data_IF_061370076403
#
_entry.id   IF_061370076403
#
_cell.length_a   1.000
_cell.length_b   1.000
_cell.length_c   1.000
_cell.angle_alpha   90.00
_cell.angle_beta   90.00
_cell.angle_gamma   90.00
#
_symmetry.space_group_name_H-M   'P 1'
#
loop_
_entity.id
_entity.type
_entity.pdbx_description
1 polymer ?
#
# COMPACT_ATOMS: atom_id res chain seq x y z
N UNK A 1 75.78 -12.61 4.18
CA UNK A 1 74.84 -11.31 4.26
C UNK A 1 73.72 -11.68 3.31
N UNK A 2 72.55 -11.98 4.49
CA UNK A 2 71.36 -12.89 4.06
C UNK A 2 70.26 -11.49 3.92
N UNK A 3 69.89 -10.97 2.29
CA UNK A 3 68.81 -10.34 2.16
C UNK A 3 67.51 -11.13 2.56
N UNK A 4 66.37 -10.89 3.89
CA UNK A 4 65.43 -11.15 3.92
C UNK A 4 64.60 -10.41 2.75
N UNK A 5 63.83 -10.73 2.22
CA UNK A 5 62.22 -9.92 1.43
C UNK A 5 60.98 -10.33 2.09
N UNK A 6 60.78 -9.22 2.76
CA UNK A 6 58.96 -9.27 3.51
C UNK A 6 58.33 -9.18 2.43
N UNK A 7 57.35 -10.45 1.71
CA UNK A 7 56.17 -10.09 1.42
C UNK A 7 54.90 -9.90 2.24
N UNK A 8 54.73 -8.74 1.37
CA UNK A 8 53.18 -8.13 2.39
C UNK A 8 52.23 -8.24 1.54
N UNK A 9 51.41 -9.61 2.07
CA UNK A 9 50.15 -10.09 1.40
C UNK A 9 48.68 -8.75 1.42
N UNK A 10 48.66 -8.15 0.52
CA UNK A 10 47.20 -7.48 0.40
C UNK A 10 45.86 -8.22 0.47
N UNK A 11 45.19 -8.24 1.02
CA UNK A 11 44.28 -8.95 1.58
C UNK A 11 43.16 -8.20 1.01
N UNK A 12 42.22 -8.17 -0.22
CA UNK A 12 41.21 -7.40 -0.61
C UNK A 12 39.96 -7.83 0.14
N UNK A 13 39.71 -7.74 1.04
CA UNK A 13 38.28 -7.88 1.26
C UNK A 13 37.45 -7.26 0.28
N UNK A 14 36.57 -8.48 -0.86
CA UNK A 14 35.49 -7.91 -1.71
C UNK A 14 34.61 -7.79 -0.67
N UNK A 15 33.79 -6.66 -0.34
CA UNK A 15 32.45 -6.16 0.41
C UNK A 15 31.39 -6.68 -0.98
N UNK A 16 30.45 -8.14 -0.79
CA UNK A 16 29.70 -7.94 -1.49
C UNK A 16 28.28 -7.79 -0.97
N UNK A 17 28.52 -6.15 -1.69
CA UNK A 17 26.83 -5.31 -1.42
C UNK A 17 25.99 -6.26 -1.88
N UNK A 18 25.08 -6.93 -1.17
CA UNK A 18 24.14 -7.49 -1.67
C UNK A 18 22.99 -6.50 -2.07
N UNK A 19 22.84 -6.49 -3.43
CA UNK A 19 21.25 -5.66 -3.45
C UNK A 19 20.15 -6.30 -3.11
N UNK A 20 19.40 -5.85 -1.53
CA UNK A 20 18.44 -6.58 -1.62
C UNK A 20 17.10 -5.54 -2.40
N UNK A 21 16.80 -6.31 -2.96
CA UNK A 21 15.64 -6.47 -3.82
C UNK A 21 14.78 -5.69 -2.46
N UNK A 22 13.92 -4.35 -2.64
CA UNK A 22 13.38 -3.58 -1.61
C UNK A 22 12.05 -4.08 -1.57
N UNK A 23 12.16 -5.15 -1.23
CA UNK A 23 10.77 -5.42 -0.31
C UNK A 23 9.67 -4.97 0.14
N UNK A 24 8.15 -4.84 0.69
CA UNK A 24 7.55 -3.85 0.99
C UNK A 24 7.81 -3.18 2.78
N UNK A 25 7.20 -2.29 3.35
CA UNK A 25 8.16 -1.56 3.82
C UNK A 25 7.84 -2.33 5.32
N UNK A 26 8.86 -2.99 6.27
CA UNK A 26 9.10 -3.25 7.03
C UNK A 26 9.00 -2.37 8.70
N UNK A 27 8.08 -2.43 9.51
CA UNK A 27 8.13 -1.96 10.32
C UNK A 27 7.92 -2.81 11.98
N UNK A 28 8.94 -2.71 13.01
CA UNK A 28 8.62 -2.75 13.92
C UNK A 28 7.44 -2.79 14.94
N UNK A 29 6.57 -3.66 15.50
CA UNK A 29 5.01 -3.73 15.95
C UNK A 29 6.03 -2.92 17.22
N UNK A 30 4.82 -1.70 17.45
CA UNK A 30 5.01 -1.08 18.50
C UNK A 30 4.49 -1.26 19.72
N UNK A 31 3.84 -1.16 20.98
CA UNK A 31 3.43 -2.02 21.97
C UNK A 31 2.50 -1.90 21.85
N UNK A 32 1.47 -2.64 22.49
CA UNK A 32 0.05 -2.88 22.60
C UNK A 32 -0.85 -1.76 22.12
N UNK A 33 -0.36 -0.62 23.40
CA UNK A 33 -1.13 -0.04 23.45
C UNK A 33 -0.75 1.61 22.37
N UNK A 34 0.11 1.20 21.27
CA UNK A 34 0.70 2.28 20.84
C UNK A 34 0.23 1.92 19.40
N UNK A 35 -0.03 2.79 18.38
CA UNK A 35 -0.69 2.35 16.87
C UNK A 35 0.10 2.92 15.97
N UNK A 36 0.70 4.07 16.28
CA UNK A 36 2.04 4.82 15.10
C UNK A 36 3.02 4.19 14.82
N UNK A 37 3.49 4.26 13.59
CA UNK A 37 4.74 3.27 12.87
C UNK A 37 5.32 4.03 11.86
N UNK A 38 6.54 4.61 11.92
CA UNK A 38 7.08 4.59 10.49
C UNK A 38 7.59 6.37 11.07
N UNK A 39 7.73 6.77 9.91
CA UNK A 39 8.09 8.22 10.12
C UNK A 39 7.85 8.63 8.43
N UNK A 40 7.15 9.80 8.39
CA UNK A 40 7.24 10.68 6.70
C UNK A 40 8.46 11.23 6.29
N UNK A 41 8.77 11.18 5.00
CA UNK A 41 10.07 11.94 4.61
C UNK A 41 9.65 12.72 3.37
N UNK A 42 10.61 13.26 2.94
CA UNK A 42 10.34 14.13 1.49
C UNK A 42 11.42 13.42 0.41
N UNK A 43 10.68 13.79 -0.70
CA UNK A 43 11.29 13.68 -2.10
C UNK A 43 11.71 15.06 -2.90
N UNK A 44 12.53 15.22 -3.26
CA UNK A 44 12.27 15.98 -4.72
C UNK A 44 12.32 15.86 -5.84
N UNK A 45 11.36 16.00 -6.63
CA UNK A 45 11.14 15.37 -8.42
C UNK A 45 12.20 15.59 -8.80
N UNK A 46 13.08 15.06 -9.89
CA UNK A 46 14.03 14.79 -10.50
C UNK A 46 13.44 15.66 -12.24
N UNK A 47 14.43 16.30 -12.86
CA UNK A 47 13.37 16.02 -14.54
C UNK A 47 14.22 14.84 -14.87
N UNK A 48 13.41 14.21 -15.03
CA UNK A 48 13.31 12.65 -15.60
C UNK A 48 12.02 12.30 -16.28
N UNK A 49 10.88 13.49 -16.06
CA UNK A 49 9.49 12.80 -16.93
C UNK A 49 9.11 11.24 -16.11
N UNK A 50 9.37 11.11 -15.03
CA UNK A 50 8.43 10.31 -13.91
C UNK A 50 7.49 10.45 -13.64
N UNK A 51 6.20 9.33 -14.03
CA UNK A 51 5.25 9.76 -13.14
C UNK A 51 5.12 9.28 -11.69
N UNK A 52 3.79 10.24 -10.79
CA UNK A 52 4.22 9.90 -9.60
C UNK A 52 3.57 8.55 -9.09
N UNK A 53 3.18 7.65 -10.11
CA UNK A 53 2.73 6.12 -9.60
C UNK A 53 4.51 5.64 -9.43
N UNK A 54 5.42 5.74 -10.07
CA UNK A 54 6.53 5.53 -10.57
C UNK A 54 8.02 5.84 -9.47
N UNK A 55 7.37 6.90 -8.73
CA UNK A 55 7.55 7.71 -7.80
C UNK A 55 7.45 6.57 -6.51
N UNK A 56 6.01 6.77 -6.10
CA UNK A 56 5.13 5.94 -5.24
C UNK A 56 5.97 4.68 -4.74
N UNK A 57 6.03 3.68 -6.44
CA UNK A 57 6.39 2.27 -6.52
C UNK A 57 8.02 2.01 -5.33
N UNK A 58 8.70 3.02 -5.87
CA UNK A 58 10.19 3.05 -5.47
C UNK A 58 9.97 3.31 -3.67
N UNK A 59 8.83 3.64 -3.27
CA UNK A 59 8.79 4.03 -1.83
C UNK A 59 7.99 2.98 -1.38
N UNK A 60 7.68 2.06 -2.02
CA UNK A 60 6.32 1.32 -1.52
C UNK A 60 5.15 2.13 -1.57
N UNK A 61 4.32 2.85 -1.90
CA UNK A 61 3.13 3.58 -1.20
C UNK A 61 2.77 3.29 -2.36
N UNK A 62 1.17 3.54 -2.40
CA UNK A 62 0.17 3.80 -3.49
C UNK A 62 -0.18 5.00 -3.88
N UNK A 63 -0.12 4.65 -5.33
CA UNK A 63 -0.57 6.15 -6.16
C UNK A 63 -1.45 7.23 -5.34
N UNK A 64 -2.84 6.57 -4.79
CA UNK A 64 -3.65 7.63 -3.95
C UNK A 64 -3.32 8.06 -2.58
N UNK A 65 -2.43 7.35 -2.11
CA UNK A 65 -1.93 7.22 -0.68
C UNK A 65 -0.81 8.76 -0.80
N UNK A 66 -0.13 8.96 -2.21
CA UNK A 66 1.04 9.97 -2.67
C UNK A 66 0.05 11.49 -3.03
N UNK A 67 -0.98 10.86 -3.64
CA UNK A 67 -1.88 12.06 -4.31
C UNK A 67 -2.88 12.96 -2.85
N UNK A 68 -3.12 11.74 -1.54
CA UNK A 68 -3.59 12.24 -0.47
C UNK A 68 -2.59 13.14 0.64
N UNK A 69 -1.49 12.84 0.40
CA UNK A 69 -0.06 13.39 1.24
C UNK A 69 0.43 14.70 0.22
N UNK A 70 0.10 14.84 -1.07
CA UNK A 70 0.56 15.81 -1.95
C UNK A 70 -0.96 16.19 -2.85
N UNK A 71 -1.84 17.19 -2.51
CA UNK A 71 -2.43 17.86 -3.29
C UNK A 71 -2.10 18.30 -4.18
N UNK A 72 -2.92 18.62 -5.47
CA UNK A 72 -2.27 19.32 -6.88
C UNK A 72 -1.31 19.13 -7.47
N UNK A 73 -0.52 17.86 -6.92
CA UNK A 73 0.64 17.11 -7.77
C UNK A 73 -0.04 16.71 -9.04
N UNK A 74 0.54 17.02 -10.10
CA UNK A 74 0.05 16.12 -11.43
C UNK A 74 0.46 14.75 -11.49
N UNK A 75 -0.38 13.70 -11.32
CA UNK A 75 0.08 12.09 -11.21
C UNK A 75 0.77 11.93 -12.80
N UNK A 76 0.56 12.48 -13.91
CA UNK A 76 1.59 11.70 -15.19
C UNK A 76 2.79 12.47 -14.67
N UNK A 77 2.57 13.75 -14.83
CA UNK A 77 4.39 14.41 -14.99
C UNK A 77 4.29 15.91 -13.85
N UNK A 78 4.52 15.06 -12.64
CA UNK A 78 5.53 15.76 -11.74
C UNK A 78 5.98 16.91 -11.71
N UNK A 79 6.20 18.14 -11.06
CA UNK A 79 6.93 19.22 -11.91
C UNK A 79 8.27 18.91 -11.05
N UNK A 80 9.24 19.17 -11.79
CA UNK A 80 10.75 19.29 -11.28
C UNK A 80 10.53 20.31 -10.26
N UNK A 81 11.51 20.09 -9.02
CA UNK A 81 11.87 20.69 -7.99
C UNK A 81 10.78 20.62 -7.22
N UNK A 82 9.68 19.89 -7.11
CA UNK A 82 8.45 20.53 -6.12
C UNK A 82 9.21 18.91 -5.76
N UNK A 83 8.92 19.56 -3.77
CA UNK A 83 8.98 18.75 -2.95
C UNK A 83 7.91 17.72 -2.54
N UNK A 84 7.78 16.54 -2.51
CA UNK A 84 6.83 15.44 -2.28
C UNK A 84 7.22 15.20 -0.71
N UNK A 85 6.05 14.80 0.05
CA UNK A 85 5.74 14.15 1.42
C UNK A 85 5.51 12.68 1.02
N UNK A 86 6.38 11.85 1.39
CA UNK A 86 6.51 10.03 1.17
C UNK A 86 5.79 9.69 2.74
N UNK A 87 4.24 9.44 2.70
CA UNK A 87 3.45 8.85 3.75
C UNK A 87 3.82 7.56 4.05
N UNK A 88 4.80 7.68 4.88
CA UNK A 88 5.66 6.13 5.82
C UNK A 88 5.10 6.18 6.97
N UNK A 89 4.72 7.51 7.68
CA UNK A 89 4.35 7.33 9.27
C UNK A 89 2.42 6.99 8.58
N UNK A 90 2.18 5.76 9.50
CA UNK A 90 0.90 5.40 9.81
C UNK A 90 0.01 5.01 10.72
N UNK A 91 -0.79 5.35 11.92
CA UNK A 91 -1.81 4.74 12.46
C UNK A 91 -1.88 3.26 12.13
N UNK A 92 -1.61 1.97 12.89
CA UNK A 92 -2.17 0.36 12.69
C UNK A 92 -3.71 0.35 12.88
N UNK A 93 -4.16 -0.04 11.85
CA UNK A 93 -5.91 -1.20 11.84
C UNK A 93 -5.99 -1.05 13.61
N UNK A 94 -7.43 -0.70 13.97
CA UNK A 94 -7.54 -1.36 15.47
C UNK A 94 -8.52 -2.51 15.60
N UNK A 95 -7.51 -3.71 14.89
CA UNK A 95 -7.75 -5.14 14.92
C UNK A 95 -6.48 -5.90 15.33
N UNK A 96 -7.39 -6.99 15.72
CA UNK A 96 -5.79 -8.06 16.44
C UNK A 96 -4.70 -8.34 15.04
N UNK A 97 -3.32 -7.90 15.83
CA UNK A 97 -2.26 -8.02 15.00
C UNK A 97 -1.83 -9.03 14.67
N UNK A 98 -2.53 -10.12 13.85
CA UNK A 98 -2.76 -11.33 13.41
C UNK A 98 -2.70 -12.11 12.27
N UNK A 99 -2.17 -12.61 11.19
CA UNK A 99 -2.40 -12.60 9.97
C UNK A 99 -1.99 -11.42 8.96
N UNK A 100 -3.00 -11.33 8.48
CA UNK A 100 -3.54 -10.14 7.50
C UNK A 100 -4.30 -9.62 7.61
N UNK A 101 -4.24 -8.28 7.66
CA UNK A 101 -5.47 -7.06 8.02
C UNK A 101 -5.75 -6.44 6.50
N UNK A 102 -6.58 -6.28 5.74
CA UNK A 102 -6.89 -5.61 4.91
C UNK A 102 -7.43 -4.65 5.06
N UNK A 103 -7.16 -2.93 4.59
CA UNK A 103 -8.27 -1.90 5.00
C UNK A 103 -8.27 -1.15 3.74
N UNK A 104 -9.35 -1.65 3.38
CA UNK A 104 -9.83 -1.41 2.05
C UNK A 104 -9.93 0.59 1.25
N UNK A 105 -10.76 1.12 2.76
CA UNK A 105 -10.23 2.95 2.22
C UNK A 105 -8.93 3.34 2.26
N UNK A 106 -8.26 2.52 2.87
CA UNK A 106 -6.87 3.18 2.87
C UNK A 106 -5.75 2.44 1.78
N UNK A 107 -6.68 1.73 1.06
CA UNK A 107 -5.64 0.84 -0.01
C UNK A 107 -4.55 0.08 0.76
N UNK A 108 -4.25 -0.14 1.65
CA UNK A 108 -3.82 -1.01 2.53
C UNK A 108 -3.80 -2.29 2.97
N UNK A 109 -2.57 -3.14 2.96
CA UNK A 109 -2.54 -4.77 3.81
C UNK A 109 -1.10 -4.55 4.38
N UNK A 110 -1.94 -5.13 5.60
CA UNK A 110 -0.80 -4.95 6.58
C UNK A 110 -0.93 -6.86 7.24
N UNK A 111 0.17 -6.79 6.88
CA UNK A 111 0.92 -8.70 7.20
C UNK A 111 1.27 -8.79 8.68
N UNK A 112 1.15 -9.45 9.30
CA UNK A 112 1.63 -9.62 11.09
C UNK A 112 2.62 -11.34 11.04
N UNK A 113 3.44 -11.46 10.72
CA UNK A 113 4.37 -12.49 10.69
C UNK A 113 4.40 -13.30 11.92
N UNK A 114 3.99 -14.51 12.09
CA UNK A 114 3.18 -15.46 13.69
C UNK A 114 4.86 -16.02 14.22
N UNK A 115 5.02 -15.12 15.50
CA UNK A 115 6.39 -15.32 16.16
C UNK A 115 7.30 -13.93 15.85
N UNK A 116 7.05 -13.33 15.08
CA UNK A 116 7.94 -11.87 15.16
C UNK A 116 7.17 -10.45 15.17
N UNK A 117 8.07 -10.07 15.85
CA UNK A 117 7.67 -8.55 16.15
C UNK A 117 7.85 -7.31 15.22
N UNK A 118 7.15 -7.16 13.97
CA UNK A 118 6.79 -6.67 12.55
C UNK A 118 5.81 -6.85 12.37
N UNK A 119 5.32 -5.70 11.53
CA UNK A 119 4.61 -5.62 10.46
C UNK A 119 5.14 -5.15 9.06
N UNK A 120 4.44 -6.11 8.27
CA UNK A 120 4.55 -5.46 6.97
C UNK A 120 3.75 -5.41 5.78
N UNK A 121 3.87 -3.78 5.39
CA UNK A 121 2.72 -2.65 4.69
C UNK A 121 2.76 -2.97 3.79
N UNK A 122 1.90 -3.33 2.91
CA UNK A 122 1.85 -2.82 0.86
C UNK A 122 0.77 -1.97 0.80
N UNK A 123 1.01 -1.55 -0.06
CA UNK A 123 0.02 -0.79 -0.81
C UNK A 123 -0.57 -1.77 -1.74
N UNK A 124 -1.88 -1.87 -1.81
CA UNK A 124 -2.90 -2.76 -3.00
C UNK A 124 -3.89 -2.03 -4.03
N UNK A 125 -3.96 -2.37 -4.67
CA UNK A 125 -5.39 -2.25 -5.76
C UNK A 125 -6.71 -3.24 -5.15
N UNK A 126 -7.56 -2.74 -5.35
CA UNK A 126 -8.79 -3.37 -4.54
C UNK A 126 -10.00 -3.01 -6.01
N UNK A 127 -11.15 -3.58 -6.03
CA UNK A 127 -12.16 -3.47 -6.47
C UNK A 127 -12.59 -2.37 -6.79
N UNK A 128 -13.03 -2.43 -7.52
CA UNK A 128 -13.74 -1.01 -8.78
C UNK A 128 -15.01 -0.62 -8.23
N UNK A 129 -15.46 0.44 -8.39
CA UNK A 129 -17.24 0.81 -7.68
C UNK A 129 -18.41 -0.63 -8.16
N UNK A 130 -18.64 -0.88 -7.62
CA UNK A 130 -20.03 -2.14 -7.91
C UNK A 130 -19.04 -3.40 -7.88
N UNK A 131 -18.28 -3.49 -7.33
CA UNK A 131 -16.82 -5.04 -7.64
C UNK A 131 -16.30 -4.89 -5.94
N UNK A 132 -17.25 -5.02 -4.88
CA UNK A 132 -17.05 -4.67 -3.58
C UNK A 132 -16.54 -6.22 -2.83
N UNK A 133 -15.09 -5.57 -2.49
CA UNK A 133 -14.59 -7.07 -1.57
C UNK A 133 -15.19 -7.34 -0.09
N UNK A 134 -15.90 -8.41 -0.01
CA UNK A 134 -16.58 -8.29 1.35
C UNK A 134 -15.76 -8.02 2.38
N UNK A 135 -16.78 -7.31 3.80
CA UNK A 135 -16.30 -7.18 4.65
C UNK A 135 -16.09 -8.20 5.59
N UNK A 136 -15.23 -8.87 6.27
CA UNK A 136 -15.55 -10.49 6.65
C UNK A 136 -14.08 -10.61 7.28
N UNK A 137 -13.86 -11.48 8.66
CA UNK A 137 -12.87 -12.26 9.09
C UNK A 137 -12.80 -13.87 7.84
N UNK A 138 -11.79 -14.00 7.16
CA UNK A 138 -11.41 -15.29 6.51
C UNK A 138 -10.20 -15.99 6.64
N UNK A 139 -9.65 -16.97 5.78
CA UNK A 139 -8.66 -17.36 5.91
C UNK A 139 -8.15 -17.38 4.31
N UNK A 140 -6.52 -17.75 4.15
CA UNK A 140 -6.16 -18.24 2.74
C UNK A 140 -6.46 -19.52 2.98
N UNK A 141 -7.06 -20.02 2.15
CA UNK A 141 -7.81 -21.25 1.76
C UNK A 141 -7.00 -22.24 0.61
N UNK A 142 -5.90 -21.35 -0.44
CA UNK A 142 -5.16 -22.10 -0.90
C UNK A 142 -3.90 -21.08 -2.10
N UNK A 143 -2.61 -21.68 -1.46
CA UNK A 143 -1.71 -20.99 -2.74
C UNK A 143 -1.62 -21.30 -3.96
N UNK A 144 -1.65 -20.53 -4.76
CA UNK A 144 -1.50 -21.04 -6.29
C UNK A 144 -0.23 -20.21 -7.07
N UNK A 145 0.68 -21.22 -7.19
CA UNK A 145 2.30 -20.47 -8.09
C UNK A 145 1.07 -21.09 -9.37
N UNK A 146 1.60 -19.42 -10.20
CA UNK A 146 1.50 -19.54 -11.89
C UNK A 146 0.15 -19.75 -12.30
N UNK A 147 -0.95 -18.98 -11.35
CA UNK A 147 -2.54 -19.06 -11.86
C UNK A 147 -2.13 -18.63 -13.02
N UNK A 148 -3.41 -19.60 -13.58
CA UNK A 148 -4.26 -19.66 -15.02
C UNK A 148 -5.25 -18.61 -14.50
N UNK A 149 -5.28 -17.24 -15.79
CA UNK A 149 -6.94 -16.54 -15.39
C UNK A 149 -8.11 -16.61 -16.34
N UNK A 150 -9.16 -17.35 -16.05
CA UNK A 150 -10.40 -17.39 -15.93
C UNK A 150 -11.23 -16.72 -16.22
N UNK A 151 -11.16 -15.25 -17.15
CA UNK A 151 -12.37 -14.34 -17.40
C UNK A 151 -13.52 -14.37 -17.34
N UNK A 152 -14.57 -13.83 -16.27
CA UNK A 152 -15.75 -13.84 -16.02
C UNK A 152 -16.35 -13.36 -17.51
N UNK A 153 -17.90 -13.91 -17.92
CA UNK A 153 -18.17 -13.80 -18.78
C UNK A 153 -18.84 -12.20 -18.57
N UNK A 154 -19.12 -11.42 -17.56
CA UNK A 154 -19.16 -9.71 -17.61
C UNK A 154 -17.72 -9.47 -17.60
N UNK A 155 -16.79 -9.67 -17.43
CA UNK A 155 -15.44 -9.14 -18.05
C UNK A 155 -15.13 -8.93 -19.59
N UNK A 156 -15.22 -10.39 -20.00
CA UNK A 156 -15.38 -10.46 -21.58
C UNK A 156 -16.48 -9.92 -22.06
N UNK A 157 -17.39 -9.22 -21.29
CA UNK A 157 -18.78 -8.43 -21.95
C UNK A 157 -18.34 -6.99 -22.34
N UNK A 158 -17.35 -6.73 -21.44
CA UNK A 158 -16.74 -4.86 -21.05
C UNK A 158 -15.68 -5.41 -22.13
N UNK A 159 -14.80 -6.28 -22.29
CA UNK A 159 -13.79 -5.95 -23.36
C UNK A 159 -14.21 -6.14 -24.52
N UNK A 160 -14.77 -7.18 -25.00
CA UNK A 160 -15.67 -7.04 -26.11
C UNK A 160 -16.25 -5.64 -26.72
N UNK A 161 -17.16 -5.21 -25.59
CA UNK A 161 -17.75 -3.50 -26.03
C UNK A 161 -16.68 -2.56 -26.19
N UNK A 162 -15.19 -2.88 -25.74
CA UNK A 162 -14.09 -2.07 -26.75
C UNK A 162 -13.32 -2.61 -27.48
N UNK A 163 -13.46 -3.44 -28.24
CA UNK A 163 -13.29 -4.17 -29.28
C UNK A 163 -12.62 -5.24 -29.06
N UNK A 164 -12.28 -5.60 -27.76
CA UNK A 164 -10.71 -6.72 -26.94
C UNK A 164 -12.16 -7.78 -27.15
N UNK A 165 -11.81 -9.12 -27.59
CA UNK A 165 -12.12 -10.38 -27.54
C UNK A 165 -10.64 -10.95 -26.68
N UNK A 166 -10.63 -11.20 -25.29
CA UNK A 166 -10.41 -12.07 -24.38
C UNK A 166 -10.98 -13.35 -24.72
N UNK A 167 -9.24 -14.51 -24.76
CA UNK A 167 -9.49 -15.96 -24.53
C UNK A 167 -10.24 -16.41 -23.26
N UNK A 168 -11.07 -17.98 -23.36
CA UNK A 168 -11.31 -17.82 -22.56
C UNK A 168 -10.59 -18.50 -21.47
N UNK A 169 -9.38 -18.86 -21.67
CA UNK A 169 -8.33 -19.13 -20.13
C UNK A 169 -6.66 -18.31 -20.99
N UNK A 170 -6.97 -17.28 -19.97
CA UNK A 170 -5.59 -17.11 -20.19
C UNK A 170 -3.95 -17.65 -19.22
N UNK A 171 -3.43 -18.12 -20.11
CA UNK A 171 -2.34 -18.99 -19.40
C UNK A 171 -1.70 -17.92 -18.33
N UNK A 172 -0.51 -18.92 -17.62
CA UNK A 172 0.10 -18.34 -16.66
C UNK A 172 1.30 -17.82 -18.03
N UNK A 173 2.21 -16.64 -16.89
CA UNK A 173 3.07 -16.02 -17.94
C UNK A 173 2.69 -14.15 -18.00
N UNK A 174 3.61 -13.58 -18.89
CA UNK A 174 3.83 -12.51 -18.44
C UNK A 174 2.60 -11.70 -18.98
N UNK A 175 2.01 -11.90 -19.90
CA UNK A 175 0.76 -11.60 -20.12
C UNK A 175 -0.51 -11.96 -19.15
N UNK A 176 -0.24 -12.77 -18.14
CA UNK A 176 -1.83 -13.04 -17.24
C UNK A 176 -1.69 -11.56 -15.99
N UNK A 177 -2.72 -10.83 -15.98
CA UNK A 177 -3.19 -10.07 -14.99
C UNK A 177 -3.30 -10.49 -14.04
N UNK A 178 -3.42 -11.30 -13.42
CA UNK A 178 -2.76 -12.39 -12.26
C UNK A 178 -1.47 -12.30 -11.58
N UNK A 179 -0.35 -12.17 -12.35
CA UNK A 179 1.04 -12.63 -12.37
C UNK A 179 1.19 -13.78 -11.62
N UNK A 180 2.40 -14.03 -11.42
CA UNK A 180 3.07 -15.20 -10.73
C UNK A 180 2.32 -15.78 -9.79
N UNK A 181 1.59 -15.10 -8.57
CA UNK A 181 1.17 -15.95 -7.84
C UNK A 181 -0.11 -15.12 -7.25
N UNK A 182 -0.60 -16.26 -6.89
CA UNK A 182 -2.36 -16.15 -6.31
C UNK A 182 -2.36 -16.66 -4.79
N UNK A 183 -3.01 -16.42 -4.00
CA UNK A 183 -3.50 -16.54 -2.60
C UNK A 183 -5.17 -16.95 -2.92
N UNK A 184 -5.83 -17.76 -2.53
CA UNK A 184 -7.50 -17.88 -2.47
C UNK A 184 -8.29 -17.46 -1.27
N UNK A 185 -8.89 -17.19 -0.63
CA UNK A 185 -9.19 -16.60 0.03
C UNK A 185 -10.59 -17.55 0.60
N UNK A 186 -10.90 -17.81 1.62
CA UNK A 186 -12.17 -19.26 1.79
C UNK A 186 -13.52 -18.28 1.85
N UNK A 187 -13.85 -17.55 1.00
CA UNK A 187 -15.27 -16.46 0.87
C UNK A 187 -15.60 -16.33 -0.45
N UNK A 188 -17.06 -16.32 -0.29
CA UNK A 188 -17.66 -16.55 -1.45
C UNK A 188 -17.33 -17.72 -1.94
N UNK A 189 -17.90 -18.05 -3.28
CA UNK A 189 -17.57 -19.64 -3.96
C UNK A 189 -15.86 -19.30 -4.27
N UNK A 190 -15.22 -19.04 -3.80
CA UNK A 190 -13.82 -19.12 -4.17
C UNK A 190 -13.29 -17.72 -5.05
N UNK A 191 -14.28 -17.14 -5.55
CA UNK A 191 -13.77 -15.82 -6.53
C UNK A 191 -12.78 -14.76 -6.17
N UNK A 192 -12.86 -14.72 -4.31
CA UNK A 192 -11.67 -13.83 -3.83
C UNK A 192 -10.21 -14.32 -3.76
N UNK A 193 -9.63 -13.76 -4.41
CA UNK A 193 -7.95 -13.50 -4.23
C UNK A 193 -7.48 -12.26 -3.63
N UNK A 194 -6.26 -12.65 -2.85
CA UNK A 194 -5.11 -11.65 -3.36
C UNK A 194 -3.95 -12.20 -4.07
N UNK A 195 -3.49 -11.04 -5.16
CA UNK A 195 -2.65 -11.79 -6.28
C UNK A 195 -1.98 -10.98 -7.15
N UNK A 196 -0.90 -11.20 -7.64
CA UNK A 196 -0.03 -10.34 -8.31
C UNK A 196 -0.45 -9.07 -9.61
N UNK A 197 0.22 -8.94 -10.37
CA UNK A 197 -0.11 -8.46 -11.36
C UNK A 197 1.23 -8.26 -12.31
N UNK A 198 0.63 -8.47 -13.81
CA UNK A 198 1.76 -8.77 -14.76
C UNK A 198 2.25 -6.51 -15.36
N UNK A 199 1.72 -5.82 -14.68
CA UNK A 199 1.53 -4.62 -14.43
C UNK A 199 1.72 -3.99 -13.10
N UNK A 200 2.51 -2.58 -12.72
CA UNK A 200 2.96 -2.26 -11.73
C UNK A 200 1.18 -0.93 -11.49
N UNK A 201 0.69 -0.66 -12.43
CA UNK A 201 -0.34 0.27 -12.20
C UNK A 201 -1.70 -0.34 -11.88
N UNK A 202 -2.61 0.34 -11.10
CA UNK A 202 -3.53 0.30 -10.37
C UNK A 202 -2.91 -0.17 -9.06
N UNK A 203 -2.18 0.15 -8.43
CA UNK A 203 -1.53 -0.31 -7.29
C UNK A 203 -1.71 0.89 -6.23
N UNK A 204 -2.64 0.87 -5.20
CA UNK A 204 -2.62 2.19 -4.67
C UNK A 204 -4.44 2.87 -5.53
N UNK A 205 -5.25 2.01 -6.03
CA UNK A 205 -6.23 2.32 -6.89
C UNK A 205 -7.35 1.54 -6.92
N UNK A 206 -8.81 1.62 -7.24
CA UNK A 206 -9.94 0.63 -7.58
C UNK A 206 -10.06 0.28 -9.00
N UNK A 207 -9.64 -0.41 -9.32
CA UNK A 207 -9.29 -1.17 -10.45
C UNK A 207 -9.55 -2.58 -11.02
N UNK A 208 -10.07 -3.58 -9.76
CA UNK A 208 -10.24 -4.63 -9.89
C UNK A 208 -11.24 -5.42 -9.69
N UNK A 209 -11.68 -6.55 -10.21
CA UNK A 209 -13.54 -6.73 -9.92
C UNK A 209 -13.35 -7.86 -8.65
N UNK A 210 -12.91 -7.30 -7.48
CA UNK A 210 -12.81 -7.41 -6.17
C UNK A 210 -12.01 -7.94 -5.58
N UNK A 211 -10.79 -8.75 -6.31
CA UNK A 211 -9.71 -9.08 -5.53
C UNK A 211 -8.52 -8.24 -5.02
N UNK A 212 -8.14 -8.23 -4.34
CA UNK A 212 -6.81 -7.67 -4.18
C UNK A 212 -5.53 -8.05 -4.76
N UNK A 213 -4.99 -6.61 -5.16
CA UNK A 213 -3.84 -6.78 -6.24
C UNK A 213 -2.47 -5.78 -5.67
N UNK A 214 -1.70 -6.84 -5.75
CA UNK A 214 -0.12 -6.61 -5.15
C UNK A 214 0.51 -6.16 -6.19
N UNK A 215 1.84 -6.14 -6.14
CA UNK A 215 3.12 -5.39 -7.20
C UNK A 215 3.33 -6.76 -7.31
N UNK A 216 4.20 -7.41 -8.32
CA UNK A 216 4.71 -8.66 -8.32
C UNK A 216 5.84 -9.06 -7.11
N UNK A 217 7.05 -7.78 -7.29
CA UNK A 217 7.76 -8.54 -5.79
C UNK A 217 6.80 -8.29 -4.69
N UNK A 218 6.20 -7.36 -4.01
CA UNK A 218 5.13 -7.68 -3.04
C UNK A 218 4.38 -8.90 -3.19
N UNK A 219 3.73 -9.32 -4.48
CA UNK A 219 3.10 -10.55 -3.87
C UNK A 219 4.10 -11.77 -3.66
N UNK A 220 5.33 -11.68 -4.98
CA UNK A 220 5.89 -12.42 -4.40
C UNK A 220 6.97 -13.02 -2.64
N UNK A 221 7.16 -11.84 -2.23
CA UNK A 221 7.52 -11.81 -1.06
C UNK A 221 6.05 -12.72 -0.34
N UNK A 222 5.09 -11.98 0.07
CA UNK A 222 3.80 -12.23 1.16
C UNK A 222 3.59 -13.57 0.56
N UNK A 223 3.62 -14.10 -0.67
CA UNK A 223 3.12 -15.58 -0.78
C UNK A 223 4.17 -16.69 0.28
N UNK A 224 5.53 -16.01 -0.37
CA UNK A 224 6.44 -17.53 0.46
C UNK A 224 6.29 -17.35 1.98
N UNK A 225 5.82 -16.18 2.43
CA UNK A 225 5.97 -15.59 4.12
C UNK A 225 4.84 -16.78 4.53
N UNK A 226 3.47 -16.30 3.70
CA UNK A 226 1.99 -16.33 4.09
C UNK A 226 1.67 -18.03 4.36
N UNK A 227 1.82 -19.17 5.19
CA UNK A 227 1.15 -20.15 5.70
C UNK A 227 -0.62 -19.86 4.70
N UNK A 228 -0.71 -21.34 4.43
CA UNK A 228 -2.43 -21.53 4.30
C UNK A 228 -3.00 -21.57 5.33
N UNK A 229 -4.15 -21.27 5.72
CA UNK A 229 -4.89 -21.15 6.97
C UNK A 229 -4.45 -19.67 7.66
N UNK A 230 -3.99 -18.53 7.29
CA UNK A 230 -3.28 -17.45 7.66
C UNK A 230 -4.92 -17.04 7.92
N UNK A 231 -4.70 -16.19 8.99
CA UNK A 231 -5.96 -15.66 8.95
C UNK A 231 -5.76 -14.12 8.28
N UNK A 232 -7.21 -13.81 7.63
CA UNK A 232 -7.46 -12.84 6.96
C UNK A 232 -8.37 -11.86 7.22
N UNK A 233 -8.59 -10.38 7.73
CA UNK A 233 -9.63 -9.72 8.08
C UNK A 233 -9.49 -8.74 6.89
N UNK A 234 -10.56 -8.45 6.32
CA UNK A 234 -11.18 -7.50 5.24
C UNK A 234 -11.89 -5.90 6.39
N UNK A 235 -11.38 -5.19 6.28
CA UNK A 235 -12.37 -3.56 6.77
C UNK A 235 -12.28 -2.63 5.92
N UNK A 236 -13.04 -1.59 6.24
CA UNK A 236 -13.14 -0.63 5.84
C UNK A 236 -13.26 0.63 6.30
N UNK A 237 -12.30 1.14 6.85
CA UNK A 237 -12.11 1.72 7.80
C UNK A 237 -11.20 3.46 7.41
N UNK A 238 -11.79 4.37 7.20
CA UNK A 238 -11.59 5.58 6.50
C UNK A 238 -10.91 6.73 7.44
N UNK A 239 -11.24 6.26 9.01
CA UNK A 239 -10.43 7.07 9.88
C UNK A 239 -10.17 6.02 11.43
N UNK A 240 -8.85 6.64 11.26
CA UNK A 240 -8.08 6.17 12.53
C UNK A 240 -7.73 6.82 13.68
N UNK A 241 -7.83 6.41 14.89
CA UNK A 241 -7.94 7.43 16.12
C UNK A 241 -6.46 6.78 17.00
N UNK A 242 -5.47 7.03 17.21
CA UNK A 242 -4.52 6.60 18.47
C UNK A 242 -4.46 7.65 19.49
N UNK A 243 -4.54 7.41 21.03
CA UNK A 243 -3.89 7.58 22.06
C UNK A 243 -2.47 6.98 22.10
N UNK A 244 -1.02 7.47 22.26
CA UNK A 244 0.23 6.94 21.92
C UNK A 244 0.10 7.30 23.89
N UNK A 245 1.34 5.98 24.00
CA UNK A 245 1.74 6.03 25.75
C UNK A 245 2.30 7.30 26.13
N UNK A 246 2.70 8.29 25.50
CA UNK A 246 3.15 8.98 25.46
C UNK A 246 2.51 10.39 25.48
N UNK A 247 1.06 10.16 25.86
CA UNK A 247 -0.05 11.18 25.53
C UNK A 247 -0.03 12.05 24.37
N UNK A 248 0.43 11.37 23.49
CA UNK A 248 0.42 12.63 22.15
C UNK A 248 -1.26 11.43 21.51
N UNK A 249 -2.16 12.35 20.33
CA UNK A 249 -3.16 12.07 20.22
C UNK A 249 -3.11 12.36 18.78
N UNK A 250 -3.39 10.92 17.85
CA UNK A 250 -3.28 11.36 16.15
C UNK A 250 -4.78 10.68 15.73
N UNK A 251 -5.20 11.61 14.60
CA UNK A 251 -6.39 11.36 14.09
C UNK A 251 -5.19 11.02 12.23
N UNK A 252 -5.86 9.48 11.58
CA UNK A 252 -5.10 9.07 9.97
C UNK A 252 -6.51 9.54 9.72
N UNK A 253 -7.05 10.10 8.40
CA UNK A 253 -7.81 10.20 7.75
C UNK A 253 -7.41 9.90 6.44
N UNK A 254 -8.54 9.21 5.24
CA UNK A 254 -8.36 8.73 4.04
C UNK A 254 -9.49 9.28 3.73
N UNK A 255 -9.31 9.09 2.19
CA UNK A 255 -11.30 9.06 1.54
C UNK A 255 -11.81 8.03 1.47
N UNK A 256 -13.01 7.84 1.70
CA UNK A 256 -14.12 6.92 2.06
C UNK A 256 -14.14 6.22 0.76
N UNK A 257 -14.74 5.21 0.30
CA UNK A 257 -14.98 4.21 -0.81
C UNK A 257 -15.91 4.76 -1.71
N UNK A 258 -16.33 5.49 -2.86
CA UNK A 258 -17.29 5.65 -3.53
C UNK A 258 -18.10 4.56 -3.50
N UNK A 259 -19.67 4.50 -3.67
CA UNK A 259 -20.54 3.83 -3.16
C UNK A 259 -21.10 3.69 -4.95
N UNK A 260 -21.10 4.49 -5.32
CA UNK A 260 -21.65 4.55 -6.77
C UNK A 260 -21.05 5.51 -7.84
N UNK A 261 -21.04 5.87 -9.24
CA UNK A 261 -20.37 6.22 -9.71
C UNK A 261 -19.73 7.89 -9.64
N UNK A 262 -21.08 7.97 -9.63
CA UNK A 262 -21.33 9.53 -9.05
C UNK A 262 -20.14 10.34 -7.74
N UNK A 263 -20.26 9.62 -7.30
CA UNK A 263 -19.73 9.50 -5.61
C UNK A 263 -17.97 9.98 -5.69
N UNK A 264 -17.89 11.79 -5.08
CA UNK A 264 -16.99 12.25 -5.23
C UNK A 264 -16.30 11.57 -3.76
N UNK A 265 -15.13 11.04 -3.62
CA UNK A 265 -14.26 10.45 -2.51
C UNK A 265 -13.79 11.60 -1.28
N UNK A 266 -13.42 12.88 -2.34
CA UNK A 266 -12.75 14.14 -1.59
C UNK A 266 -13.75 14.67 -1.02
N UNK A 267 -15.26 14.92 -1.28
CA UNK A 267 -16.64 15.23 -0.58
C UNK A 267 -16.93 14.43 -0.32
N UNK A 268 -17.67 13.32 -0.14
CA UNK A 268 -18.51 12.45 0.46
C UNK A 268 -18.46 12.65 2.31
N UNK A 269 -19.56 12.72 2.60
CA UNK A 269 -19.38 13.01 4.35
C UNK A 269 -18.48 11.37 4.91
N UNK A 270 -17.76 11.77 6.20
CA UNK A 270 -17.26 10.48 6.38
C UNK A 270 -17.99 10.46 7.69
N UNK A 271 -19.08 9.08 7.86
CA UNK A 271 -19.83 8.92 9.34
C UNK A 271 -18.46 8.58 10.95
N UNK A 272 -18.40 9.29 11.39
CA UNK A 272 -17.58 8.86 12.27
C UNK A 272 -18.13 8.16 13.41
N UNK A 273 -17.66 7.09 13.83
CA UNK A 273 -17.72 6.08 14.84
C UNK A 273 -18.05 6.54 16.22
N UNK A 274 -18.53 6.11 17.15
CA UNK A 274 -18.96 6.66 18.49
C UNK A 274 -17.81 6.73 19.45
N UNK A 275 -16.72 6.01 18.75
CA UNK A 275 -15.31 6.53 19.32
C UNK A 275 -14.55 7.35 19.15
N UNK A 276 -14.80 7.77 17.70
CA UNK A 276 -14.22 8.67 17.15
C UNK A 276 -15.08 10.04 17.53
N UNK A 277 -16.21 10.27 17.56
CA UNK A 277 -16.94 11.19 18.09
C UNK A 277 -16.13 11.17 19.53
N UNK A 278 -16.59 10.39 20.36
CA UNK A 278 -15.48 10.34 21.73
C UNK A 278 -14.23 11.05 21.59
N UNK A 279 -13.86 10.80 21.27
CA UNK A 279 -12.20 10.92 20.96
C UNK A 279 -12.23 12.54 20.63
N UNK A 280 -12.86 12.78 19.41
CA UNK A 280 -12.91 14.53 19.07
C UNK A 280 -13.58 15.13 20.11
N UNK A 281 -14.80 14.80 20.98
CA UNK A 281 -15.06 15.59 22.24
C UNK A 281 -13.93 15.57 23.35
N UNK A 282 -13.37 14.73 23.53
CA UNK A 282 -12.14 14.95 24.33
C UNK A 282 -11.52 16.56 25.08
N UNK A 283 -11.35 16.72 25.55
CA UNK A 283 -10.77 18.29 26.12
C UNK A 283 -9.27 18.03 26.19
N UNK A 284 -8.58 17.15 25.22
CA UNK A 284 -7.58 16.71 25.05
C UNK A 284 -6.90 17.14 24.18
N UNK A 285 -8.24 16.73 23.19
CA UNK A 285 -8.16 16.85 21.62
C UNK A 285 -8.68 17.96 21.44
N UNK A 286 -7.42 18.77 20.20
CA UNK A 286 -8.08 20.19 19.36
C UNK A 286 -9.21 19.80 18.15
N UNK A 287 -10.12 19.91 18.63
CA UNK A 287 -11.29 20.14 17.85
C UNK A 287 -10.78 20.22 16.51
N UNK A 288 -10.59 21.91 16.17
CA UNK A 288 -10.14 22.22 15.18
C UNK A 288 -9.49 21.66 14.14
N UNK A 289 -8.15 21.29 14.60
CA UNK A 289 -7.62 20.64 14.15
C UNK A 289 -7.98 19.30 14.17
N UNK A 290 -8.71 18.48 14.55
CA UNK A 290 -9.75 17.09 14.53
C UNK A 290 -10.42 17.17 13.07
N UNK A 291 -11.07 18.35 13.00
CA UNK A 291 -12.10 18.31 11.98
C UNK A 291 -11.97 18.80 10.74
N UNK A 292 -10.33 19.53 10.58
CA UNK A 292 -10.03 19.83 9.55
C UNK A 292 -9.33 18.81 8.79
N UNK A 293 -8.12 17.98 9.28
CA UNK A 293 -8.16 15.95 9.15
C UNK A 293 -9.16 15.71 8.40
N UNK A 294 -10.18 15.93 8.77
CA UNK A 294 -11.19 14.92 8.63
C UNK A 294 -11.65 15.43 7.33
N UNK A 295 -11.88 16.97 6.99
CA UNK A 295 -12.06 17.54 5.64
C UNK A 295 -10.99 17.23 4.68
N UNK A 296 -9.82 17.39 5.25
CA UNK A 296 -8.68 17.30 4.30
C UNK A 296 -8.23 16.24 3.63
N UNK A 297 -8.21 14.53 4.68
CA UNK A 297 -8.07 13.27 4.27
C UNK A 297 -6.78 13.40 3.67
N UNK A 298 -5.72 13.57 4.52
CA UNK A 298 -3.87 13.53 3.98
C UNK A 298 -3.59 11.94 3.87
N UNK A 299 -4.17 11.23 4.30
CA UNK A 299 -3.92 9.75 4.62
C UNK A 299 -2.76 9.40 5.60
N UNK A 300 -2.54 10.65 6.41
CA UNK A 300 -0.86 10.51 7.37
C UNK A 300 -1.60 10.60 8.84
N UNK A 301 -1.23 10.42 9.49
CA UNK A 301 -1.30 10.83 11.19
C UNK A 301 -1.27 12.23 11.24
N UNK A 302 -2.04 12.98 12.34
CA UNK A 302 -2.36 14.27 12.58
C UNK A 302 -2.29 14.23 14.06
N UNK A 303 -1.39 14.98 14.31
CA UNK A 303 -1.44 15.52 15.83
C UNK A 303 -2.26 16.34 16.26
N UNK A 304 -3.32 16.06 17.16
CA UNK A 304 -4.39 16.57 17.77
C UNK A 304 -4.68 16.95 18.97
N UNK A 305 -3.53 16.96 19.59
CA UNK A 305 -3.34 17.70 21.02
C UNK A 305 -3.61 18.86 21.34
N UNK A 306 -4.46 19.44 22.18
CA UNK A 306 -4.59 20.49 22.78
C UNK A 306 -3.39 21.64 22.91
N UNK A 307 -2.95 22.51 21.59
CA UNK A 307 -1.42 23.21 22.10
C UNK A 307 -0.66 22.93 21.63
N UNK A 308 -0.68 22.14 20.96
CA UNK A 308 0.70 21.69 19.86
C UNK A 308 0.15 21.67 18.42
N UNK A 309 1.33 22.49 17.42
CA UNK A 309 1.01 23.01 16.32
C UNK A 309 0.88 22.21 15.13
N UNK A 310 -0.02 21.01 14.48
CA UNK A 310 0.44 20.12 13.58
C UNK A 310 1.85 20.39 12.47
N UNK A 311 1.88 21.70 12.61
CA UNK A 311 2.94 21.97 11.69
C UNK A 311 4.18 21.65 12.28
N UNK A 312 4.37 20.98 12.86
CA UNK A 312 6.11 20.88 13.45
C UNK A 312 6.64 19.49 13.22
N UNK A 313 5.60 18.68 12.33
CA UNK A 313 5.93 17.16 11.55
C UNK A 313 7.47 17.19 11.18
N UNK A 314 8.76 16.59 11.89
CA UNK A 314 9.91 16.50 11.43
C UNK A 314 9.94 15.89 10.05
N UNK A 315 10.21 16.43 9.06
CA UNK A 315 10.77 15.69 8.13
C UNK A 315 11.74 15.95 7.66
N UNK A 316 12.24 14.26 7.62
CA UNK A 316 13.83 14.04 7.04
C UNK A 316 14.07 13.47 6.07
N UNK A 317 14.63 14.10 5.20
CA UNK A 317 14.91 14.20 3.59
C UNK A 317 15.47 12.82 3.22
N UNK A 318 15.33 12.01 2.93
CA UNK A 318 16.00 10.57 2.31
C UNK A 318 16.78 10.70 1.03
N UNK A 319 17.94 10.19 0.70
CA UNK A 319 18.33 9.23 -0.37
C UNK A 319 17.31 8.83 -1.20
N UNK A 320 16.97 8.94 -2.37
CA UNK A 320 16.39 8.16 -3.51
C UNK A 320 16.84 6.79 -3.14
N UNK A 321 15.80 5.53 -3.18
CA UNK A 321 16.93 4.56 -2.97
C UNK A 321 16.94 3.94 -4.92
N UNK A 322 18.00 3.47 -4.86
CA UNK A 322 18.71 3.16 -6.04
C UNK A 322 17.36 2.90 -7.47
N UNK A 323 17.21 3.25 -8.11
CA UNK A 323 16.50 2.62 -9.48
C UNK A 323 16.42 1.37 -9.60
N UNK A 324 15.23 0.35 -9.53
CA UNK A 324 15.00 -0.70 -9.33
C UNK A 324 14.78 -1.13 -10.73
N UNK A 325 15.27 -1.30 -11.84
CA UNK A 325 15.57 -1.50 -12.88
C UNK A 325 14.79 -3.00 -12.97
N UNK A 326 12.97 -2.74 -13.45
CA UNK A 326 11.87 -4.26 -13.20
C UNK A 326 12.80 -4.75 -14.80
N UNK A 327 13.06 -6.22 -14.39
CA UNK A 327 13.58 -7.26 -15.08
C UNK A 327 12.10 -7.10 -16.54
N UNK A 328 11.17 -6.92 -16.26
CA UNK A 328 9.83 -6.23 -17.68
C UNK A 328 10.38 -5.85 -18.40
N UNK A 329 11.36 -5.93 -19.60
CA UNK A 329 11.38 -5.62 -20.88
C UNK A 329 10.05 -5.06 -21.49
N UNK A 330 9.20 -4.28 -21.73
CA UNK A 330 8.35 -4.17 -23.04
C UNK A 330 7.21 -5.34 -23.29
N UNK A 331 6.43 -5.24 -22.06
CA UNK A 331 4.78 -5.79 -22.57
C UNK A 331 4.07 -4.66 -22.61
N UNK A 332 3.66 -3.89 -24.38
CA UNK A 332 2.81 -3.11 -24.73
C UNK A 332 1.72 -3.03 -23.65
N UNK A 333 1.61 -1.46 -23.07
CA UNK A 333 0.36 -1.31 -22.38
C UNK A 333 -0.90 -1.28 -22.91
N UNK A 334 -1.28 -2.61 -22.56
CA UNK A 334 -3.32 -2.56 -22.49
C UNK A 334 -3.80 -1.39 -22.23
N UNK A 335 -3.66 -0.45 -23.26
CA UNK A 335 -4.42 0.99 -23.30
C UNK A 335 -4.86 1.22 -22.33
N UNK A 336 -5.01 2.34 -21.51
CA UNK A 336 -5.51 2.52 -20.40
C UNK A 336 -7.09 3.41 -21.12
N UNK A 337 -8.01 2.26 -20.62
CA UNK A 337 -9.40 2.44 -21.29
C UNK A 337 -10.11 2.50 -19.97
N UNK A 338 -10.28 3.84 -19.63
CA UNK A 338 -11.04 4.63 -19.29
C UNK A 338 -12.49 4.11 -18.35
#
# INVERSE_FOLDING_TARGET
>A
MKRALSLMGMLFATVLTGTQAASATEYPLPPPDSRLIGENTTYTVPNDGRPLEAIAADYKIGLLGMLEANPGTDPFLPKPGTVLTIPTQVLLPDTKREGIVVNLAELRLYYYPKGENKVIVYPIGIGQTGMHTPLQVTSVSQKIPNPTWTPTANIRKRYQAKGVTLPAVVPAGPENPMGLFAMRLAMGHGEYLIHGTNANFGIGMRVSSGCIRLRPDDIEALFNMVPRGTRVQVINDPVKISMEPDGKRYVEVHQPLSRVENDDPQTMPIALSKDEKAFAADGQTDRGVFDSAVVRRSGMPVLVNVGQNPSEVSLTPEAAPAANKSPFKGGAPISSVN
#
